data_IF_996979778075
#
_entry.id   IF_996979778075
#
_cell.length_a   1.000
_cell.length_b   1.000
_cell.length_c   1.000
_cell.angle_alpha   90.00
_cell.angle_beta   90.00
_cell.angle_gamma   90.00
#
_symmetry.space_group_name_H-M   'P 1'
#
loop_
_entity.id
_entity.type
_entity.pdbx_description
1 polymer ?
#
# COMPACT_ATOMS: atom_id res chain seq x y z
N UNK A 1 27.19 6.82 -1.49
CA UNK A 1 28.07 7.06 -0.23
C UNK A 1 28.48 8.37 -0.97
N UNK A 2 28.68 9.93 -0.49
CA UNK A 2 29.52 10.60 -1.32
C UNK A 2 30.85 10.39 -1.53
N UNK A 3 31.52 10.94 -2.67
CA UNK A 3 33.05 11.21 -2.88
C UNK A 3 34.34 11.38 -1.44
N UNK A 4 33.41 12.08 -0.80
CA UNK A 4 34.10 13.39 0.35
C UNK A 4 34.51 12.02 1.53
N UNK A 5 33.15 11.61 1.69
CA UNK A 5 32.91 10.73 3.11
C UNK A 5 33.65 10.01 2.94
N UNK A 6 34.01 8.97 1.64
CA UNK A 6 35.28 7.70 1.44
C UNK A 6 36.51 8.86 1.30
N UNK A 7 36.94 9.36 0.88
CA UNK A 7 37.53 10.33 0.81
C UNK A 7 38.11 10.02 2.35
N UNK A 8 37.51 11.05 3.25
CA UNK A 8 37.68 11.09 4.86
C UNK A 8 37.91 9.61 5.56
N UNK A 9 37.23 8.49 4.88
CA UNK A 9 37.78 7.26 5.83
C UNK A 9 38.94 6.92 5.28
N UNK A 10 39.62 6.85 4.07
CA UNK A 10 40.93 6.81 3.26
C UNK A 10 42.30 7.55 4.09
N UNK A 11 41.81 8.70 4.03
CA UNK A 11 42.60 9.43 4.72
C UNK A 11 42.76 8.93 6.26
N UNK A 12 41.29 8.80 7.05
CA UNK A 12 41.94 7.82 8.31
C UNK A 12 42.83 6.71 8.47
N UNK A 13 42.18 5.89 7.44
CA UNK A 13 43.08 4.15 7.40
C UNK A 13 44.36 4.81 6.89
N UNK A 14 44.41 5.34 6.39
CA UNK A 14 46.20 6.01 5.62
C UNK A 14 46.90 6.23 7.05
N UNK A 15 46.16 7.44 7.43
CA UNK A 15 47.33 7.55 8.70
C UNK A 15 46.96 6.68 10.09
N UNK A 16 46.80 5.53 10.13
CA UNK A 16 46.39 3.71 10.93
C UNK A 16 47.69 3.11 10.14
N UNK A 17 48.17 3.19 8.86
CA UNK A 17 48.94 2.25 8.57
C UNK A 17 50.05 2.55 8.71
N UNK A 18 50.62 1.36 9.16
CA UNK A 18 52.24 1.55 9.10
C UNK A 18 53.18 1.11 8.43
N UNK A 19 54.28 1.87 7.66
CA UNK A 19 55.16 1.25 6.91
C UNK A 19 55.20 -0.39 6.27
N UNK A 20 55.15 -0.82 7.08
CA UNK A 20 54.91 -2.43 7.15
C UNK A 20 53.72 -2.91 6.80
N UNK A 21 52.65 -2.32 7.37
CA UNK A 21 51.10 -2.38 7.34
C UNK A 21 51.19 -2.07 5.76
N UNK A 22 51.91 -1.49 5.27
CA UNK A 22 51.56 -0.60 3.47
C UNK A 22 51.85 -1.60 2.60
N UNK A 23 53.09 -2.33 3.23
CA UNK A 23 53.90 -3.13 1.95
C UNK A 23 52.83 -4.37 2.25
N UNK A 24 52.90 -4.58 3.12
CA UNK A 24 51.82 -5.96 3.69
C UNK A 24 50.56 -6.23 2.68
N UNK A 25 49.95 -4.44 2.42
CA UNK A 25 48.57 -4.18 2.32
C UNK A 25 48.94 -4.24 0.45
N UNK A 26 50.22 -3.47 0.01
CA UNK A 26 50.33 -3.71 -1.50
C UNK A 26 50.45 -5.38 -1.86
N UNK A 27 51.30 -5.76 -1.01
CA UNK A 27 51.91 -7.54 -1.54
C UNK A 27 49.98 -8.30 -1.38
N UNK A 28 49.39 -7.48 -1.05
CA UNK A 28 48.24 -8.88 -0.99
C UNK A 28 47.34 -8.78 -1.83
N UNK A 29 46.72 -6.95 -2.15
CA UNK A 29 46.05 -6.63 -3.31
C UNK A 29 46.71 -6.02 -4.75
N UNK A 30 47.85 -6.66 -4.69
CA UNK A 30 49.29 -6.80 -5.71
C UNK A 30 48.85 -7.30 -7.50
N UNK A 31 47.50 -8.23 -6.77
CA UNK A 31 47.10 -8.74 -8.07
C UNK A 31 45.62 -8.72 -8.86
N UNK A 32 45.37 -7.43 -8.09
CA UNK A 32 44.29 -7.16 -8.63
C UNK A 32 44.04 -5.29 -8.80
N UNK A 33 45.32 -4.79 -8.71
CA UNK A 33 45.96 -3.53 -9.26
C UNK A 33 46.82 -3.28 -10.21
N UNK A 34 46.85 -2.14 -11.33
CA UNK A 34 48.11 -1.87 -12.15
C UNK A 34 49.68 -1.81 -11.11
N UNK A 35 50.17 -2.23 -12.06
CA UNK A 35 51.77 -2.89 -11.73
C UNK A 35 52.13 -1.50 -10.95
N UNK A 36 51.70 -0.26 -11.81
CA UNK A 36 52.22 0.89 -11.21
C UNK A 36 52.27 1.61 -10.05
N UNK A 37 50.80 0.96 -9.59
CA UNK A 37 50.17 1.07 -8.45
C UNK A 37 50.83 0.33 -7.04
N UNK A 38 51.03 -1.18 -7.63
CA UNK A 38 51.62 -1.87 -6.79
C UNK A 38 52.74 -1.68 -6.50
N UNK A 39 54.19 -1.41 -6.99
CA UNK A 39 54.74 -1.19 -6.88
C UNK A 39 55.80 0.29 -5.99
N UNK A 40 54.86 0.97 -5.42
CA UNK A 40 54.80 2.04 -4.61
C UNK A 40 54.64 1.90 -3.28
N UNK A 41 55.24 1.27 -2.25
CA UNK A 41 55.32 1.08 -1.09
C UNK A 41 55.08 2.45 0.09
N UNK A 42 54.92 3.62 -1.01
CA UNK A 42 54.88 5.28 -0.22
C UNK A 42 53.84 5.46 0.25
N UNK A 43 53.68 6.33 1.14
CA UNK A 43 52.22 6.95 1.29
C UNK A 43 50.78 7.06 0.64
N UNK A 44 51.44 7.51 -0.75
CA UNK A 44 50.90 8.41 -2.09
C UNK A 44 50.64 7.01 -2.69
N UNK A 45 50.97 5.88 -2.84
CA UNK A 45 51.14 4.77 -3.61
C UNK A 45 50.17 3.96 -2.86
N UNK A 46 50.16 3.71 -1.67
CA UNK A 46 49.04 2.87 -1.14
C UNK A 46 47.45 3.62 -0.63
N UNK A 47 47.66 5.56 -0.74
CA UNK A 47 46.51 6.28 -1.25
C UNK A 47 45.58 5.76 -2.54
N UNK A 48 46.90 5.92 -3.55
CA UNK A 48 46.83 5.49 -4.89
C UNK A 48 45.70 3.65 -4.98
N UNK A 49 46.50 2.89 -4.46
CA UNK A 49 46.02 2.16 -4.40
C UNK A 49 44.39 1.93 -3.45
N UNK A 50 44.30 2.43 -2.52
CA UNK A 50 43.40 2.35 -2.06
C UNK A 50 42.08 3.46 -3.54
N UNK A 51 42.27 4.35 -3.43
CA UNK A 51 41.71 4.69 -4.12
C UNK A 51 41.18 3.80 -5.37
N UNK A 52 41.95 3.39 -6.18
CA UNK A 52 41.54 2.65 -7.25
C UNK A 52 40.59 1.86 -7.31
N UNK A 53 40.79 0.70 -5.80
CA UNK A 53 39.79 -0.17 -5.47
C UNK A 53 38.51 0.52 -5.04
N UNK A 54 38.25 1.65 -5.02
CA UNK A 54 37.27 2.81 -4.74
C UNK A 54 36.66 3.70 -5.67
N UNK A 55 37.47 3.95 -6.63
CA UNK A 55 37.30 4.56 -7.92
C UNK A 55 36.28 3.94 -9.01
N UNK A 56 35.67 2.42 -8.75
CA UNK A 56 34.91 1.81 -9.22
C UNK A 56 33.17 2.52 -8.85
N UNK A 57 32.64 3.44 -9.70
CA UNK A 57 31.22 4.06 -9.30
C UNK A 57 30.37 3.28 -8.25
N UNK A 58 30.29 1.73 -7.77
CA UNK A 58 29.61 1.41 -6.94
C UNK A 58 30.55 0.67 -5.97
N UNK A 59 31.25 1.43 -5.19
CA UNK A 59 31.67 0.40 -3.92
C UNK A 59 30.01 -0.36 -3.45
N UNK A 60 30.32 -1.60 -3.09
CA UNK A 60 29.04 -2.60 -2.63
C UNK A 60 29.70 -3.41 -1.36
N UNK A 61 28.56 -3.96 -0.96
CA UNK A 61 28.76 -4.44 0.58
C UNK A 61 30.01 -5.23 0.25
N UNK A 62 30.29 -6.08 -1.03
CA UNK A 62 31.38 -7.12 -0.39
C UNK A 62 32.64 -6.30 -0.62
N UNK A 63 32.99 -5.39 -1.63
CA UNK A 63 34.04 -4.50 -1.28
C UNK A 63 34.42 -4.54 -0.25
N UNK A 64 33.37 -3.37 0.45
CA UNK A 64 33.97 -3.31 2.14
C UNK A 64 34.13 -4.52 3.21
N UNK A 65 33.68 -5.36 2.61
CA UNK A 65 33.59 -7.31 3.34
C UNK A 65 34.95 -7.47 3.21
N UNK A 66 35.59 -7.69 1.73
CA UNK A 66 36.41 -7.62 0.88
C UNK A 66 37.97 -6.98 1.58
N UNK A 67 37.86 -5.80 2.22
CA UNK A 67 38.60 -5.04 2.68
C UNK A 67 39.30 -5.29 3.86
N UNK A 68 37.55 -5.06 4.88
CA UNK A 68 37.82 -5.84 6.21
C UNK A 68 38.62 -6.86 6.25
N UNK A 69 38.55 -8.04 5.78
CA UNK A 69 39.27 -9.13 5.64
C UNK A 69 40.57 -8.88 5.32
N UNK A 70 40.79 -8.88 4.01
CA UNK A 70 42.23 -7.88 3.90
C UNK A 70 42.99 -7.00 5.10
N UNK A 71 42.79 -6.37 6.12
CA UNK A 71 43.40 -5.35 6.86
C UNK A 71 42.92 -6.78 8.08
N UNK A 72 42.10 -7.24 8.27
CA UNK A 72 42.04 -8.37 9.13
C UNK A 72 43.74 -9.60 9.20
N UNK A 73 43.67 -9.53 7.68
CA UNK A 73 44.63 -10.53 7.27
C UNK A 73 46.39 -10.25 7.30
N UNK A 74 46.34 -8.94 7.31
CA UNK A 74 47.55 -8.53 7.35
C UNK A 74 47.64 -7.76 8.96
N UNK A 75 46.74 -8.21 9.64
CA UNK A 75 46.73 -7.61 11.14
C UNK A 75 46.72 -6.24 11.62
N UNK A 76 46.28 -5.56 10.97
CA UNK A 76 45.92 -4.43 10.53
C UNK A 76 44.29 -3.76 11.41
N UNK A 77 44.62 -4.36 12.73
CA UNK A 77 43.33 -4.42 13.20
C UNK A 77 42.30 -3.18 13.93
N UNK A 78 43.05 -2.02 13.77
CA UNK A 78 42.78 -0.44 13.96
C UNK A 78 41.61 -0.39 12.77
N UNK A 79 42.51 -0.78 11.32
CA UNK A 79 41.85 -0.30 9.85
C UNK A 79 40.78 -1.41 9.82
N UNK A 80 40.42 -2.40 10.05
CA UNK A 80 39.30 -3.46 10.24
C UNK A 80 38.19 -2.82 10.86
N UNK A 81 38.68 -2.72 12.53
CA UNK A 81 37.40 -2.22 13.46
C UNK A 81 37.21 -0.79 12.96
N UNK A 82 37.79 0.12 12.25
CA UNK A 82 37.62 1.37 11.82
C UNK A 82 36.33 1.48 10.65
N UNK A 83 36.86 0.27 10.02
CA UNK A 83 36.03 0.04 8.55
C UNK A 83 34.42 -0.71 8.98
N UNK A 84 34.42 -1.55 10.01
CA UNK A 84 33.20 -2.36 10.56
C UNK A 84 32.72 -1.21 11.27
N UNK A 85 32.83 -0.05 11.78
CA UNK A 85 32.31 0.94 12.95
C UNK A 85 31.75 1.65 11.70
N UNK A 86 32.10 1.94 10.45
CA UNK A 86 31.85 2.72 9.15
C UNK A 86 30.44 1.69 8.37
N UNK A 87 30.51 0.45 8.02
CA UNK A 87 29.80 -0.57 7.71
C UNK A 87 28.14 -0.72 8.52
N UNK A 88 28.52 -0.67 10.01
CA UNK A 88 27.70 -0.64 11.05
C UNK A 88 26.74 0.80 10.83
N UNK A 89 27.37 1.96 11.13
CA UNK A 89 26.66 3.24 10.72
C UNK A 89 25.97 3.65 9.61
N UNK A 90 26.13 3.01 8.66
CA UNK A 90 25.42 2.68 6.68
C UNK A 90 24.08 1.99 7.11
N UNK A 91 24.40 0.59 8.02
CA UNK A 91 23.29 -0.32 7.84
C UNK A 91 22.53 0.47 8.95
N UNK A 92 22.54 0.82 9.90
CA UNK A 92 21.73 1.67 10.81
C UNK A 92 20.81 3.01 9.99
N UNK A 93 21.98 3.50 9.35
CA UNK A 93 20.90 4.82 8.60
C UNK A 93 20.11 3.81 7.54
N UNK A 94 20.59 3.03 7.14
CA UNK A 94 19.58 2.21 5.52
C UNK A 94 18.12 1.94 6.10
N UNK A 95 18.63 1.15 7.93
CA UNK A 95 17.39 0.91 8.62
C UNK A 95 16.06 1.81 8.58
N UNK A 96 16.99 2.88 9.31
CA UNK A 96 16.14 3.87 9.57
C UNK A 96 15.24 4.73 8.48
N UNK A 97 15.81 4.60 7.27
CA UNK A 97 15.29 5.16 5.62
C UNK A 97 14.43 4.35 5.13
N UNK A 98 14.40 2.92 5.58
CA UNK A 98 13.25 1.85 5.30
C UNK A 98 12.57 1.95 6.13
N UNK A 99 12.25 2.26 7.51
CA UNK A 99 11.27 2.63 8.41
C UNK A 99 10.83 3.75 8.00
N UNK A 100 11.42 4.96 7.74
CA UNK A 100 11.13 6.37 6.64
C UNK A 100 9.80 6.16 5.75
N UNK A 101 10.35 5.17 4.73
CA UNK A 101 9.93 5.20 3.47
C UNK A 101 8.62 4.21 3.93
N UNK A 102 8.36 3.43 4.87
CA UNK A 102 7.64 2.28 5.16
C UNK A 102 6.60 3.24 5.95
N UNK A 103 6.50 4.58 6.60
CA UNK A 103 5.44 5.32 7.75
C UNK A 103 5.08 6.13 6.27
N UNK A 104 5.77 6.85 5.63
CA UNK A 104 5.60 7.72 4.59
C UNK A 104 4.22 6.98 3.69
N UNK A 105 4.47 5.67 3.06
CA UNK A 105 3.66 4.80 1.93
C UNK A 105 2.61 4.41 3.27
N UNK A 106 2.61 4.39 4.33
CA UNK A 106 1.29 4.05 5.14
C UNK A 106 0.68 5.41 5.85
N UNK A 107 1.04 6.41 5.49
CA UNK A 107 0.99 7.76 5.67
C UNK A 107 0.00 7.87 3.93
N UNK A 108 0.53 7.70 3.42
CA UNK A 108 -0.31 8.10 1.75
C UNK A 108 -1.28 6.94 1.60
N UNK A 109 -1.41 5.84 1.95
CA UNK A 109 -1.97 4.83 2.19
C UNK A 109 -3.68 5.34 2.95
N UNK A 110 -3.10 5.63 4.30
CA UNK A 110 -4.21 6.17 4.85
C UNK A 110 -4.99 7.69 4.12
N UNK A 111 -4.13 8.71 3.53
CA UNK A 111 -4.79 10.09 2.93
C UNK A 111 -5.38 9.76 2.25
N UNK A 112 -5.62 8.24 1.22
CA UNK A 112 -6.40 7.46 -0.04
C UNK A 112 -7.68 7.05 0.28
N UNK A 113 -7.93 7.09 1.47
CA UNK A 113 -8.82 5.70 1.53
C UNK A 113 -9.97 6.72 2.69
N UNK A 114 -11.00 7.29 2.55
CA UNK A 114 -12.13 7.84 3.87
C UNK A 114 -13.30 6.67 3.77
N UNK A 115 -13.95 6.18 5.35
CA UNK A 115 -14.63 5.59 5.64
C UNK A 115 -16.11 6.84 5.50
N UNK A 116 -17.07 6.14 4.67
CA UNK A 116 -18.14 6.89 4.68
C UNK A 116 -19.35 6.70 6.43
N UNK A 117 -20.14 7.30 6.22
CA UNK A 117 -21.38 7.03 7.15
C UNK A 117 -21.68 5.45 7.03
N UNK A 118 -22.42 5.22 8.31
CA UNK A 118 -23.23 3.98 8.36
C UNK A 118 -24.51 4.20 8.24
N UNK A 119 -25.44 3.63 7.62
CA UNK A 119 -27.02 3.63 6.88
C UNK A 119 -27.20 2.05 7.08
N UNK A 120 -28.60 2.51 8.12
CA UNK A 120 -29.28 1.08 8.37
C UNK A 120 -28.58 0.96 9.82
N UNK A 121 -29.57 -0.50 10.37
CA UNK A 121 -29.46 -0.88 11.87
C UNK A 121 -28.21 -1.40 12.34
N UNK A 122 -28.61 -2.35 12.91
CA UNK A 122 -27.28 -3.09 14.03
C UNK A 122 -27.51 -4.64 13.77
N UNK A 123 -28.80 -4.65 12.72
CA UNK A 123 -28.72 -6.31 13.21
C UNK A 123 -27.73 -7.06 12.18
N UNK A 124 -27.97 -8.33 11.36
CA UNK A 124 -27.46 -9.13 10.73
C UNK A 124 -25.70 -9.47 10.97
N UNK A 125 -25.56 -10.54 10.13
CA UNK A 125 -23.88 -10.73 10.30
C UNK A 125 -23.25 -9.55 9.94
N UNK A 126 -21.82 -8.81 9.45
CA UNK A 126 -20.98 -8.47 8.95
C UNK A 126 -20.07 -8.75 7.68
N UNK A 127 -20.33 -7.66 7.04
CA UNK A 127 -19.67 -8.26 5.47
C UNK A 127 -18.53 -7.35 5.49
N UNK A 128 -17.57 -7.20 4.59
CA UNK A 128 -16.87 -6.44 4.11
C UNK A 128 -16.28 -6.56 3.10
N UNK A 129 -16.22 -5.93 1.81
CA UNK A 129 -15.89 -6.60 0.57
C UNK A 129 -14.16 -6.32 0.21
N UNK A 130 -13.35 -5.79 1.37
CA UNK A 130 -12.36 -5.66 0.60
C UNK A 130 -11.17 -6.83 1.45
N UNK A 131 -11.96 -7.27 2.10
CA UNK A 131 -11.73 -8.78 2.43
C UNK A 131 -11.86 -10.29 1.75
N UNK A 132 -12.63 -10.12 0.47
CA UNK A 132 -12.89 -10.55 -0.48
C UNK A 132 -11.41 -11.05 -1.07
N UNK A 133 -11.27 -12.51 -1.73
CA UNK A 133 -9.74 -12.78 -1.95
C UNK A 133 -9.35 -12.10 -2.98
N UNK A 134 -8.24 -11.97 -3.12
CA UNK A 134 -7.02 -10.99 -4.21
C UNK A 134 -7.89 -9.67 -4.24
N UNK A 135 -8.19 -8.48 -3.04
CA UNK A 135 -8.77 -7.41 -3.12
C UNK A 135 -7.77 -6.66 -2.97
N UNK A 136 -7.57 -5.44 -4.00
CA UNK A 136 -6.59 -4.40 -3.67
C UNK A 136 -7.36 -2.93 -3.71
N UNK A 137 -6.78 -1.58 -3.05
CA UNK A 137 -7.11 -0.58 -3.62
C UNK A 137 -7.08 -0.21 -4.80
N UNK A 138 -6.49 -0.98 -5.70
CA UNK A 138 -6.40 -0.75 -7.17
C UNK A 138 -7.48 -0.99 -8.12
N UNK A 139 -8.26 -1.89 -7.09
CA UNK A 139 -9.83 -2.76 -8.37
C UNK A 139 -10.63 -1.51 -8.58
N UNK A 140 -11.15 -1.62 -9.67
CA UNK A 140 -12.48 -0.67 -10.04
C UNK A 140 -13.56 -1.55 -9.50
N UNK A 141 -14.40 -0.49 -8.89
CA UNK A 141 -16.07 -1.05 -8.63
C UNK A 141 -16.78 -0.94 -10.39
N UNK A 142 -16.92 -2.10 -10.69
CA UNK A 142 -17.67 -2.60 -12.45
C UNK A 142 -19.22 -2.23 -12.05
N UNK A 143 -19.92 -1.93 -11.12
CA UNK A 143 -21.27 -1.40 -11.13
C UNK A 143 -21.68 -1.77 -9.67
N UNK A 144 -23.05 -1.99 -10.01
CA UNK A 144 -24.04 -2.69 -8.76
C UNK A 144 -25.45 -3.30 -9.09
N UNK A 145 -25.39 -4.32 -8.76
CA UNK A 145 -26.61 -5.34 -8.86
C UNK A 145 -27.32 -5.41 -7.28
N UNK A 146 -28.29 -5.00 -7.64
CA UNK A 146 -29.62 -4.90 -6.32
C UNK A 146 -30.69 -5.35 -6.72
N UNK A 147 -31.51 -6.08 -5.90
CA UNK A 147 -32.46 -6.55 -5.63
C UNK A 147 -33.06 -5.96 -4.56
N UNK A 148 -34.45 -5.07 -4.61
CA UNK A 148 -35.57 -5.11 -3.82
C UNK A 148 -37.03 -5.48 -3.77
N UNK A 149 -37.90 -6.45 -2.82
CA UNK A 149 -38.66 -6.74 -2.22
C UNK A 149 -39.87 -6.07 -2.50
N UNK A 150 -39.91 -4.80 -2.63
CA UNK A 150 -40.39 -3.88 -2.37
C UNK A 150 -41.02 -3.08 -1.28
N UNK A 151 -40.21 -3.93 0.31
CA UNK A 151 -40.12 -3.17 1.16
C UNK A 151 -38.36 -2.62 1.78
N UNK A 152 -37.80 -3.62 1.06
CA UNK A 152 -36.09 -3.34 1.84
C UNK A 152 -35.33 -3.54 0.37
N UNK A 153 -34.55 -3.50 0.53
CA UNK A 153 -32.99 -3.70 -0.07
C UNK A 153 -32.68 -5.08 0.83
N UNK A 154 -32.97 -6.55 0.13
CA UNK A 154 -32.76 -7.55 0.60
C UNK A 154 -31.07 -8.24 0.17
N UNK A 155 -31.23 -7.53 -0.73
CA UNK A 155 -29.78 -8.42 -1.81
C UNK A 155 -28.85 -7.50 -2.24
N UNK A 156 -27.52 -7.38 -2.09
CA UNK A 156 -26.85 -6.51 -2.92
C UNK A 156 -25.56 -6.67 -3.26
N UNK A 157 -24.91 -6.78 -4.32
CA UNK A 157 -23.91 -7.05 -4.88
C UNK A 157 -22.93 -6.20 -5.59
N UNK A 158 -21.45 -5.71 -5.37
CA UNK A 158 -21.04 -4.79 -6.03
C UNK A 158 -19.64 -5.79 -6.87
N UNK A 159 -19.59 -5.60 -7.97
CA UNK A 159 -18.98 -6.36 -9.15
C UNK A 159 -17.65 -5.57 -9.03
N UNK A 160 -17.04 -5.69 -9.01
CA UNK A 160 -15.21 -5.22 -9.17
C UNK A 160 -14.09 -5.88 -10.22
N UNK A 161 -13.33 -5.62 -10.92
CA UNK A 161 -12.51 -5.48 -11.85
C UNK A 161 -11.02 -5.80 -11.39
N UNK A 162 -10.36 -6.80 -11.49
CA UNK A 162 -8.72 -6.82 -10.91
C UNK A 162 -8.18 -6.06 -11.73
N UNK A 163 -8.54 -5.52 -13.44
CA UNK A 163 -7.83 -4.47 -13.96
C UNK A 163 -8.55 -3.88 -14.82
N UNK A 164 -8.26 -2.73 -15.31
CA UNK A 164 -9.15 -1.51 -16.08
C UNK A 164 -10.26 -2.32 -17.34
N UNK A 165 -9.19 -3.27 -17.59
CA UNK A 165 -9.95 -4.50 -19.04
C UNK A 165 -10.82 -5.08 -17.95
N UNK A 166 -12.37 -4.82 -18.43
CA UNK A 166 -13.73 -5.05 -17.41
C UNK A 166 -13.98 -6.86 -18.12
N UNK A 167 -12.65 -7.56 -18.28
CA UNK A 167 -12.64 -8.96 -18.91
C UNK A 167 -12.22 -10.18 -17.29
N UNK A 168 -11.39 -8.77 -16.40
CA UNK A 168 -10.64 -10.05 -15.49
C UNK A 168 -11.86 -9.63 -14.25
N UNK A 169 -12.78 -9.96 -13.93
CA UNK A 169 -14.22 -10.04 -12.96
C UNK A 169 -13.79 -11.07 -11.80
N UNK A 170 -13.78 -10.05 -10.77
CA UNK A 170 -13.33 -10.47 -9.30
C UNK A 170 -14.77 -11.16 -9.06
N UNK A 171 -15.13 -12.70 -8.50
CA UNK A 171 -15.87 -12.99 -8.25
C UNK A 171 -16.49 -12.42 -7.06
N UNK A 172 -17.10 -11.30 -6.85
CA UNK A 172 -18.17 -10.24 -6.17
C UNK A 172 -18.71 -11.27 -5.52
N UNK A 173 -18.54 -11.13 -3.98
CA UNK A 173 -19.85 -11.71 -2.80
C UNK A 173 -21.12 -11.14 -3.12
N UNK A 174 -21.89 -11.88 -3.31
CA UNK A 174 -23.66 -11.82 -2.67
C UNK A 174 -23.44 -11.50 -1.30
N UNK A 175 -24.39 -10.53 -1.18
CA UNK A 175 -25.10 -9.95 0.35
C UNK A 175 -26.61 -9.90 0.56
N UNK A 176 -26.83 -10.76 1.56
CA UNK A 176 -28.34 -10.51 2.26
C UNK A 176 -28.76 -11.76 1.01
N UNK A 177 -30.27 -12.50 0.90
CA UNK A 177 -30.49 -13.72 0.93
C UNK A 177 -31.41 -13.56 -0.46
N UNK A 178 -30.34 -14.79 -1.38
CA UNK A 178 -31.01 -15.01 -3.08
C UNK A 178 -32.11 -15.56 -3.22
N UNK A 179 -33.20 -14.83 -2.47
CA UNK A 179 -34.77 -15.23 -3.24
C UNK A 179 -34.90 -15.04 -4.85
N UNK A 180 -35.83 -15.44 -5.54
CA UNK A 180 -36.41 -15.45 -6.67
C UNK A 180 -36.80 -14.17 -6.97
N UNK A 181 -36.89 -13.34 -7.98
CA UNK A 181 -36.91 -11.82 -7.86
C UNK A 181 -36.18 -10.95 -8.68
N UNK A 182 -36.90 -10.16 -9.36
CA UNK A 182 -36.16 -9.11 -10.38
C UNK A 182 -34.96 -8.67 -10.19
N UNK A 183 -34.18 -8.51 -10.07
CA UNK A 183 -32.74 -7.47 -10.08
C UNK A 183 -32.56 -6.79 -11.10
N UNK A 184 -32.03 -5.49 -10.33
CA UNK A 184 -31.28 -4.37 -11.26
C UNK A 184 -30.33 -4.19 -11.60
N UNK A 185 -29.39 -4.00 -12.46
CA UNK A 185 -28.34 -3.98 -12.76
C UNK A 185 -27.62 -2.98 -13.46
N UNK A 186 -26.41 -1.90 -12.56
CA UNK A 186 -26.41 -0.55 -12.96
C UNK A 186 -24.47 -0.77 -13.05
N UNK A 187 -23.79 -1.35 -14.79
CA UNK A 187 -23.04 -1.34 -14.66
C UNK A 187 -22.10 0.18 -15.00
N UNK A 188 -20.50 0.01 -14.61
CA UNK A 188 -19.85 1.01 -14.99
C UNK A 188 -19.34 0.89 -16.47
N UNK A 189 -19.43 2.38 -17.20
CA UNK A 189 -18.77 2.66 -18.45
C UNK A 189 -17.15 2.79 -17.92
N UNK A 190 -16.25 2.20 -18.93
CA UNK A 190 -14.68 2.34 -19.08
C UNK A 190 -14.51 3.41 -18.32
N UNK A 191 -13.90 3.79 -17.84
CA UNK A 191 -13.19 5.30 -16.81
C UNK A 191 -14.48 5.79 -15.77
N UNK A 192 -15.66 5.21 -15.82
CA UNK A 192 -17.03 6.18 -15.11
C UNK A 192 -16.45 5.66 -13.90
N UNK A 193 -16.67 6.21 -12.89
CA UNK A 193 -16.65 5.90 -11.47
C UNK A 193 -17.63 6.60 -10.94
N UNK A 194 -18.26 5.80 -9.39
CA UNK A 194 -19.24 6.65 -8.83
C UNK A 194 -18.55 7.16 -7.35
N UNK A 195 -19.26 8.67 -7.48
CA UNK A 195 -18.78 9.68 -6.66
C UNK A 195 -20.17 10.56 -5.64
N UNK A 196 -21.20 10.28 -5.94
CA UNK A 196 -22.13 10.39 -4.89
C UNK A 196 -23.20 9.23 -4.58
N UNK A 197 -23.68 9.14 -3.62
CA UNK A 197 -24.81 8.03 -3.18
C UNK A 197 -25.95 8.62 -2.71
N UNK A 198 -26.72 8.07 -3.11
CA UNK A 198 -28.49 8.54 -1.76
C UNK A 198 -29.10 7.26 -1.13
N UNK A 199 -28.88 7.18 0.07
CA UNK A 199 -29.55 6.20 0.59
C UNK A 199 -31.04 6.74 1.18
N UNK A 200 -31.73 5.98 1.42
CA UNK A 200 -33.32 6.64 1.84
C UNK A 200 -33.79 4.99 2.85
N UNK A 201 -33.46 5.58 3.85
CA UNK A 201 -34.24 4.98 5.62
C UNK A 201 -34.77 4.96 6.14
N UNK A 202 -35.83 4.49 6.64
CA UNK A 202 -36.98 4.27 7.12
C UNK A 202 -36.92 3.64 8.80
N UNK A 203 -37.55 4.06 9.82
CA UNK A 203 -37.62 3.52 10.74
C UNK A 203 -38.81 2.25 10.67
N UNK A 204 -39.16 1.54 11.26
CA UNK A 204 -39.87 0.23 10.75
C UNK A 204 -39.66 -0.26 12.70
N UNK A 205 -41.10 -1.07 12.75
CA UNK A 205 -41.13 -1.95 13.61
C UNK A 205 -41.51 -3.22 13.41
N UNK A 206 -40.99 -4.30 14.15
CA UNK A 206 -40.91 -5.79 13.18
C UNK A 206 -41.23 -6.51 14.33
N UNK A 207 -41.72 -8.14 13.58
CA UNK A 207 -41.67 -9.17 14.96
C UNK A 207 -40.61 -9.94 14.67
N UNK A 208 -40.02 -10.36 15.44
CA UNK A 208 -38.78 -11.67 15.54
C UNK A 208 -40.04 -13.06 15.31
N UNK A 209 -39.08 -14.12 15.08
CA UNK A 209 -40.29 -15.16 14.93
C UNK A 209 -41.36 -15.68 16.26
N UNK A 210 -40.51 -15.35 17.64
CA UNK A 210 -41.32 -15.40 18.40
C UNK A 210 -42.26 -14.58 19.13
N UNK A 211 -42.55 -13.44 18.25
CA UNK A 211 -43.33 -12.47 18.56
C UNK A 211 -42.83 -11.31 18.51
N UNK A 212 -41.73 -11.26 19.23
CA UNK A 212 -41.28 -10.43 20.24
C UNK A 212 -41.11 -8.90 19.04
N UNK A 213 -41.72 -7.66 19.33
CA UNK A 213 -41.53 -6.37 19.03
C UNK A 213 -40.34 -5.92 18.78
N UNK A 214 -39.49 -5.40 17.49
CA UNK A 214 -38.33 -4.37 17.75
C UNK A 214 -38.42 -3.45 16.49
N UNK A 215 -37.83 -2.10 16.94
CA UNK A 215 -37.70 -1.24 15.96
C UNK A 215 -36.15 -1.20 15.38
N UNK A 216 -36.23 -1.07 13.69
CA UNK A 216 -34.99 -1.48 13.41
C UNK A 216 -35.11 -0.06 12.08
N UNK A 217 -34.15 0.82 11.56
CA UNK A 217 -33.52 1.14 10.17
C UNK A 217 -33.52 0.36 9.16
N UNK A 218 -34.48 0.53 8.46
CA UNK A 218 -34.29 -0.50 7.25
C UNK A 218 -34.08 0.63 6.21
N UNK A 219 -32.94 -0.54 5.12
CA UNK A 219 -32.41 0.50 3.80
C UNK A 219 -33.45 0.31 2.58
N UNK A 220 -34.85 1.92 2.45
CA UNK A 220 -35.64 1.31 1.41
C UNK A 220 -35.48 1.70 0.32
N UNK A 221 -33.91 1.84 0.04
CA UNK A 221 -33.39 2.54 -1.65
C UNK A 221 -32.14 2.67 -1.20
N UNK A 222 -31.50 2.75 -2.39
CA UNK A 222 -30.12 3.00 -2.61
C UNK A 222 -30.14 3.95 -4.28
N UNK A 223 -29.35 4.97 -4.66
CA UNK A 223 -29.52 5.41 -5.98
C UNK A 223 -27.92 5.69 -5.97
N UNK A 224 -27.13 5.63 -7.41
CA UNK A 224 -25.38 5.85 -7.32
C UNK A 224 -25.83 7.21 -8.49
N UNK A 225 -24.76 8.18 -8.47
CA UNK A 225 -24.42 9.19 -9.42
C UNK A 225 -22.95 8.96 -9.72
N UNK A 226 -22.75 9.09 -10.86
CA UNK A 226 -21.38 8.70 -12.03
C UNK A 226 -20.90 10.30 -12.23
N UNK A 227 -19.30 9.81 -12.46
CA UNK A 227 -18.43 11.19 -13.04
C UNK A 227 -18.80 10.95 -14.45
N UNK A 228 -19.94 10.55 -15.15
CA UNK A 228 -19.96 10.77 -16.42
C UNK A 228 -21.44 11.52 -16.33
N UNK A 229 -22.08 11.85 -15.22
CA UNK A 229 -23.63 12.26 -15.13
C UNK A 229 -24.69 11.31 -15.24
N UNK A 230 -24.21 9.68 -15.43
CA UNK A 230 -25.55 9.27 -14.87
C UNK A 230 -25.86 8.66 -13.89
N UNK A 231 -26.87 8.38 -13.43
CA UNK A 231 -27.46 8.18 -12.46
C UNK A 231 -27.96 6.81 -12.34
N UNK A 232 -28.38 6.12 -11.26
CA UNK A 232 -29.01 4.35 -11.20
C UNK A 232 -30.65 5.09 -11.09
N UNK A 233 -31.48 4.22 -11.43
CA UNK A 233 -32.61 4.15 -10.84
C UNK A 233 -32.52 4.10 -9.58
N UNK A 234 -33.68 5.39 -8.68
CA UNK A 234 -34.29 5.42 -7.60
C UNK A 234 -34.67 4.06 -7.11
N UNK A 235 -33.77 3.07 -6.32
CA UNK A 235 -34.44 1.73 -6.08
C UNK A 235 -35.60 1.47 -4.81
N UNK A 236 -36.34 2.57 -4.83
CA UNK A 236 -36.94 2.98 -3.94
C UNK A 236 -38.78 2.64 -3.80
N UNK A 237 -39.45 1.79 -2.53
CA UNK A 237 -40.38 1.52 -2.77
C UNK A 237 -41.69 2.49 -1.71
N UNK A 238 -41.25 2.70 -1.21
CA UNK A 238 -41.93 3.38 -0.10
C UNK A 238 -41.04 5.05 0.39
N UNK A 239 -41.93 5.56 1.20
CA UNK A 239 -41.49 7.08 1.93
C UNK A 239 -40.16 7.06 2.92
N UNK A 240 -39.52 7.31 3.11
CA UNK A 240 -38.37 7.33 3.67
C UNK A 240 -37.69 8.67 4.03
N UNK A 241 -36.49 8.72 5.03
CA UNK A 241 -35.54 10.23 4.72
C UNK A 241 -34.33 10.00 3.85
N UNK A 242 -34.05 10.33 3.08
CA UNK A 242 -33.32 10.78 1.97
C UNK A 242 -31.83 11.50 2.52
N UNK A 243 -30.78 10.73 2.64
CA UNK A 243 -29.13 10.76 3.39
C UNK A 243 -28.95 10.96 2.14
N UNK A 244 -27.33 11.57 1.51
CA UNK A 244 -26.33 11.87 0.91
C UNK A 244 -24.99 11.95 1.30
N UNK A 245 -24.83 11.00 0.44
CA UNK A 245 -22.98 10.93 0.98
C UNK A 245 -21.86 11.53 -0.70
N UNK A 246 -21.18 12.06 -0.23
CA UNK A 246 -19.96 12.21 -1.48
C UNK A 246 -18.69 13.01 -0.87
N UNK A 247 -17.82 13.09 -1.17
CA UNK A 247 -16.58 13.84 -0.76
C UNK A 247 -15.77 14.29 -1.48
N UNK A 248 -15.03 15.60 -1.72
CA UNK A 248 -14.96 16.09 -3.07
C UNK A 248 -13.52 15.45 -3.50
N UNK A 249 -13.24 15.31 -4.60
CA UNK A 249 -12.10 14.15 -5.05
C UNK A 249 -12.22 12.92 -4.93
N UNK A 250 -13.12 12.33 -3.96
CA UNK A 250 -13.03 11.03 -4.03
C UNK A 250 -13.98 10.10 -4.61
N UNK A 251 -14.20 8.88 -5.06
CA UNK A 251 -14.91 8.31 -5.79
C UNK A 251 -14.94 6.45 -4.99
N UNK A 252 -16.28 5.57 -5.04
CA UNK A 252 -16.51 4.53 -4.21
C UNK A 252 -15.19 3.73 -5.16
N UNK A 253 -15.02 2.96 -3.63
CA UNK A 253 -13.72 2.31 -3.46
C UNK A 253 -14.37 0.90 -3.16
N UNK A 254 -14.89 0.54 -1.85
CA UNK A 254 -15.62 -0.71 -1.76
C UNK A 254 -17.00 -0.31 -0.72
N UNK A 255 -17.36 -1.19 -0.38
CA UNK A 255 -18.60 -1.60 0.44
C UNK A 255 -18.22 -2.41 1.75
N UNK A 256 -18.70 -2.25 3.08
CA UNK A 256 -18.87 -2.99 4.37
C UNK A 256 -20.02 -3.01 4.94
N UNK A 257 -20.73 -3.41 5.24
CA UNK A 257 -21.87 -3.68 6.29
C UNK A 257 -21.96 -4.66 7.38
N UNK A 258 -23.80 -5.27 7.52
CA UNK A 258 -24.38 -6.05 7.88
C UNK A 258 -25.89 -6.48 7.17
N UNK A 259 -25.35 -7.88 7.20
CA UNK A 259 -26.26 -8.68 6.03
C UNK A 259 -27.37 -9.69 7.56
N UNK A 260 -28.80 -9.60 6.63
CA UNK A 260 -29.15 -11.08 6.99
C UNK A 260 -30.64 -11.20 6.68
N UNK A 261 -31.64 -10.96 6.92
CA UNK A 261 -33.00 -11.05 5.63
C UNK A 261 -33.23 -10.19 5.12
N UNK A 262 -32.32 -9.06 5.44
CA UNK A 262 -32.23 -7.84 4.35
C UNK A 262 -30.85 -7.39 5.15
N UNK A 263 -30.67 -6.62 4.04
CA UNK A 263 -29.08 -5.68 3.86
C UNK A 263 -29.25 -4.32 5.48
N UNK A 264 -28.79 -5.09 6.34
CA UNK A 264 -29.33 -4.55 7.84
C UNK A 264 -28.33 -3.03 7.54
N UNK A 265 -27.44 -3.27 7.44
CA UNK A 265 -26.22 -2.05 7.59
C UNK A 265 -25.59 -1.79 6.20
N UNK A 266 -25.51 -0.34 5.56
CA UNK A 266 -24.15 -0.36 4.49
C UNK A 266 -23.48 0.83 4.95
N UNK A 267 -21.93 0.85 4.73
CA UNK A 267 -20.86 1.71 4.53
C UNK A 267 -20.07 1.55 3.88
N UNK A 268 -19.23 3.02 2.94
CA UNK A 268 -19.32 3.05 1.56
C UNK A 268 -17.63 3.47 2.42
N UNK A 269 -16.76 3.08 1.59
CA UNK A 269 -15.18 3.30 1.22
C UNK A 269 -14.86 4.37 -0.02
N UNK A 270 -14.43 5.33 0.54
CA UNK A 270 -14.04 6.04 -0.64
C UNK A 270 -12.76 6.16 -0.89
N UNK A 271 -11.91 6.18 -2.55
CA UNK A 271 -10.82 6.61 -2.45
C UNK A 271 -10.60 7.72 -3.45
N UNK A 272 -9.70 8.70 -3.09
CA UNK A 272 -9.06 9.75 -3.26
C UNK A 272 -8.14 9.45 -4.45
N UNK A 273 -8.46 9.54 -6.07
CA UNK A 273 -7.48 9.33 -6.95
C UNK A 273 -6.78 10.52 -7.05
N UNK A 274 -5.55 11.00 -6.23
CA UNK A 274 -4.40 11.76 -6.90
C UNK A 274 -4.29 11.52 -8.24
N UNK A 275 -4.48 12.71 -8.78
CA UNK A 275 -4.15 12.96 -10.62
C UNK A 275 -2.83 13.07 -10.30
N UNK A 276 -1.97 12.49 -10.54
CA UNK A 276 -0.77 13.23 -11.00
C UNK A 276 -0.60 14.01 -12.44
N UNK A 277 -0.41 15.39 -12.34
CA UNK A 277 -0.59 16.15 -13.51
C UNK A 277 0.73 15.96 -13.91
#
# INVERSE_FOLDING_TARGET
MDNHHLRGILLKLQDRLSDNDRKRLHFFLGNDIPRRIRDDPSLSGTLSLMESLFDQDKINEYDFTFLINAFNEIQCIDAAKVLKEQQLRINQTINQLNHQIKDLENEKSTALIKAGQKFGGTGGDPFDDSLTENFTCSHYLSGIIIRNNGMSLDWIQFPYSSSYNQNSVIEAKVHGIQEKGEVSRFLLEKDEKIYKIQVKLSNVTLYWQDGTLFSTILIRGLQIFTTKGRASQSYDHVEGDVFTEQFDGYTLAYATGREGRYIDQLQFYWYRTVVTH
#
